data_IF_312594580693
#
_entry.id   IF_312594580693
#
_cell.length_a   1.000
_cell.length_b   1.000
_cell.length_c   1.000
_cell.angle_alpha   90.00
_cell.angle_beta   90.00
_cell.angle_gamma   90.00
#
_symmetry.space_group_name_H-M   'P 1'
#
loop_
_entity.id
_entity.type
_entity.pdbx_description
1 polymer ?
#
# COMPACT_ATOMS: atom_id res chain seq x y z
N UNK A 1 -33.75 -25.96 51.39
CA UNK A 1 -31.77 -26.60 51.28
C UNK A 1 -31.77 -26.10 49.19
N UNK A 2 -32.87 -27.19 49.05
CA UNK A 2 -32.75 -27.45 47.07
C UNK A 2 -32.30 -25.82 46.78
N UNK A 3 -32.37 -24.45 46.90
CA UNK A 3 -32.99 -23.69 46.59
C UNK A 3 -31.62 -22.75 46.75
N UNK A 4 -30.97 -23.15 47.57
CA UNK A 4 -29.60 -22.17 47.80
C UNK A 4 -28.36 -23.35 46.98
N UNK A 5 -28.65 -24.66 46.83
CA UNK A 5 -27.81 -25.66 45.75
C UNK A 5 -28.06 -24.93 44.20
N UNK A 6 -29.01 -24.95 43.88
CA UNK A 6 -29.87 -24.12 42.55
C UNK A 6 -28.79 -22.88 41.95
N UNK A 7 -29.30 -22.03 43.17
CA UNK A 7 -28.13 -20.80 43.30
C UNK A 7 -26.63 -20.80 42.87
N UNK A 8 -26.22 -21.92 43.89
CA UNK A 8 -25.07 -22.24 43.84
C UNK A 8 -24.17 -22.35 42.57
N UNK A 9 -25.21 -23.33 41.65
CA UNK A 9 -25.02 -23.90 40.65
C UNK A 9 -25.05 -22.88 39.37
N UNK A 10 -25.87 -21.71 39.27
CA UNK A 10 -26.06 -20.75 38.47
C UNK A 10 -24.67 -19.98 38.45
N UNK A 11 -24.63 -19.52 39.76
CA UNK A 11 -23.39 -18.63 40.01
C UNK A 11 -21.93 -19.05 39.73
N UNK A 12 -21.50 -20.29 40.08
CA UNK A 12 -20.93 -21.21 38.94
C UNK A 12 -20.79 -21.50 37.34
N UNK A 13 -22.28 -21.57 37.14
CA UNK A 13 -21.94 -21.06 35.89
C UNK A 13 -21.84 -19.80 34.85
N UNK A 14 -22.55 -18.72 35.41
CA UNK A 14 -22.27 -17.41 35.47
C UNK A 14 -20.74 -17.05 35.42
N UNK A 15 -20.09 -17.29 36.39
CA UNK A 15 -18.51 -17.38 36.78
C UNK A 15 -17.76 -17.93 34.85
N UNK A 16 -18.16 -19.29 35.02
CA UNK A 16 -16.97 -19.72 34.08
C UNK A 16 -17.71 -19.09 32.75
N UNK A 17 -19.10 -18.48 32.41
CA UNK A 17 -19.41 -17.62 31.07
C UNK A 17 -18.20 -16.48 31.40
N UNK A 18 -18.35 -15.64 32.21
CA UNK A 18 -17.48 -14.73 32.55
C UNK A 18 -16.00 -14.78 31.58
N UNK A 19 -15.44 -15.96 32.54
CA UNK A 19 -14.40 -16.21 32.00
C UNK A 19 -13.81 -16.81 30.82
N UNK A 20 -14.58 -17.21 30.09
CA UNK A 20 -14.90 -17.84 28.69
C UNK A 20 -14.97 -15.77 28.02
N UNK A 21 -16.05 -15.37 28.51
CA UNK A 21 -15.85 -14.24 27.73
C UNK A 21 -14.61 -13.19 27.63
N UNK A 22 -13.51 -13.35 28.90
CA UNK A 22 -12.51 -12.94 29.16
C UNK A 22 -11.12 -13.10 27.91
N UNK A 23 -11.79 -14.60 27.99
CA UNK A 23 -10.57 -15.26 27.12
C UNK A 23 -10.61 -15.13 25.71
N UNK A 24 -12.03 -14.89 24.68
CA UNK A 24 -12.43 -14.95 23.91
C UNK A 24 -12.10 -12.85 23.46
N UNK A 25 -12.13 -12.00 24.64
CA UNK A 25 -11.98 -10.18 24.03
C UNK A 25 -10.82 -10.47 23.83
N UNK A 26 -9.40 -10.99 25.24
CA UNK A 26 -7.77 -11.21 25.04
C UNK A 26 -7.85 -11.32 23.30
N UNK A 27 -7.88 -12.37 23.16
CA UNK A 27 -8.24 -12.79 21.73
C UNK A 27 -8.01 -12.11 20.39
N UNK A 28 -9.51 -11.35 20.94
CA UNK A 28 -10.13 -10.03 19.54
C UNK A 28 -9.08 -9.23 19.78
N UNK A 29 -8.20 -8.87 20.85
CA UNK A 29 -7.52 -7.45 20.69
C UNK A 29 -6.40 -8.07 20.05
N UNK A 30 -5.56 -9.48 20.33
CA UNK A 30 -4.29 -9.59 19.58
C UNK A 30 -5.09 -9.54 18.21
N UNK A 31 -5.98 -10.02 18.06
CA UNK A 31 -6.12 -9.83 16.15
C UNK A 31 -6.23 -8.87 15.52
N UNK A 32 -6.66 -7.80 16.69
CA UNK A 32 -7.03 -6.42 16.15
C UNK A 32 -4.87 -5.43 16.19
N UNK A 33 -4.54 -5.75 16.78
CA UNK A 33 -3.43 -5.85 17.01
C UNK A 33 -2.27 -5.93 15.80
N UNK A 34 -2.61 -7.21 15.38
CA UNK A 34 -1.69 -8.01 13.93
C UNK A 34 -1.98 -6.96 12.83
N UNK A 35 -3.72 -7.23 13.11
CA UNK A 35 -4.53 -6.33 11.78
C UNK A 35 -4.16 -4.56 11.99
N UNK A 36 -4.08 -4.10 12.57
CA UNK A 36 -3.23 -2.87 12.45
C UNK A 36 -1.48 -2.69 12.19
N UNK A 37 -1.03 -3.95 12.59
CA UNK A 37 0.29 -4.02 12.04
C UNK A 37 0.52 -4.19 10.70
N UNK A 38 -0.29 -5.52 9.90
CA UNK A 38 -0.70 -5.30 8.62
C UNK A 38 -1.31 -3.55 7.86
N UNK A 39 -2.06 -3.23 8.38
CA UNK A 39 -2.50 -2.17 7.58
C UNK A 39 -1.33 -1.27 7.28
N UNK A 40 -0.59 -0.64 8.38
CA UNK A 40 0.42 -0.19 8.59
C UNK A 40 1.51 -0.08 7.55
N UNK A 41 1.93 -1.66 7.39
CA UNK A 41 2.82 -2.18 6.39
C UNK A 41 1.98 -2.52 4.78
N UNK A 42 0.81 -2.20 4.94
CA UNK A 42 0.23 -1.87 3.77
C UNK A 42 0.51 -0.48 3.02
N UNK A 43 0.05 0.84 4.50
CA UNK A 43 0.59 2.11 3.71
C UNK A 43 2.05 2.53 3.18
N UNK A 44 2.90 1.58 4.33
CA UNK A 44 4.47 1.72 3.62
C UNK A 44 4.24 1.62 2.29
N UNK A 45 4.06 0.64 1.72
CA UNK A 45 3.77 -0.05 0.29
C UNK A 45 3.30 0.63 -0.45
N UNK A 46 2.33 0.74 0.14
CA UNK A 46 1.72 1.65 -0.88
C UNK A 46 2.56 3.25 -1.57
N UNK A 47 3.33 4.16 0.17
CA UNK A 47 3.94 5.36 -0.54
C UNK A 47 4.78 5.01 -1.47
N UNK A 48 5.37 3.95 -1.54
CA UNK A 48 6.66 3.50 -2.40
C UNK A 48 6.35 3.23 -3.54
N UNK A 49 5.03 2.60 -3.79
CA UNK A 49 4.62 2.51 -5.37
C UNK A 49 3.74 3.61 -5.91
N UNK A 50 3.34 4.95 -5.20
CA UNK A 50 2.91 6.03 -5.38
C UNK A 50 4.21 7.04 -5.95
N UNK A 51 5.02 6.70 -5.26
CA UNK A 51 6.60 7.51 -5.54
C UNK A 51 7.06 7.24 -7.08
N UNK A 52 7.53 5.75 -7.45
CA UNK A 52 7.71 5.14 -8.10
C UNK A 52 6.61 5.47 -9.70
N UNK A 53 5.17 5.81 -9.33
CA UNK A 53 4.12 5.86 -10.48
C UNK A 53 4.68 7.65 -10.98
N UNK A 54 4.62 8.23 -9.92
CA UNK A 54 4.82 9.42 -9.89
C UNK A 54 6.15 9.88 -10.33
N UNK A 55 7.11 9.66 -10.41
CA UNK A 55 8.44 9.17 -11.32
C UNK A 55 8.59 8.81 -12.50
N UNK A 56 7.53 7.69 -12.85
CA UNK A 56 7.23 7.57 -14.37
C UNK A 56 6.27 8.35 -14.98
N UNK A 57 5.71 9.05 -14.18
CA UNK A 57 4.61 9.98 -14.72
C UNK A 57 5.82 11.48 -15.37
N UNK A 58 6.72 11.51 -14.42
CA UNK A 58 7.26 13.11 -14.76
C UNK A 58 8.08 12.27 -15.87
N UNK A 59 8.90 11.63 -15.78
CA UNK A 59 9.62 10.74 -16.88
C UNK A 59 8.43 10.90 -18.12
N UNK A 60 7.83 10.58 -18.38
CA UNK A 60 6.74 10.26 -19.52
C UNK A 60 6.59 11.84 -20.09
N UNK A 61 6.18 12.73 -19.30
CA UNK A 61 6.00 14.14 -19.52
C UNK A 61 6.92 14.83 -20.13
N UNK A 62 8.34 14.52 -19.52
CA UNK A 62 9.69 14.97 -19.92
C UNK A 62 10.15 14.18 -21.34
N UNK A 63 10.18 13.55 -21.83
CA UNK A 63 9.65 12.57 -22.94
C UNK A 63 9.08 12.94 -24.24
N UNK A 64 7.63 12.97 -23.90
CA UNK A 64 6.94 14.01 -24.11
C UNK A 64 7.37 15.35 -25.09
N UNK A 65 7.57 16.03 -24.13
CA UNK A 65 8.40 17.57 -24.67
C UNK A 65 9.36 17.29 -25.54
N UNK A 66 10.61 16.24 -25.02
CA UNK A 66 11.96 16.19 -25.54
C UNK A 66 11.32 16.04 -27.40
N UNK A 67 10.35 14.86 -27.36
CA UNK A 67 9.69 14.27 -28.60
C UNK A 67 8.99 15.27 -29.63
N UNK A 68 8.49 16.33 -28.44
CA UNK A 68 7.41 17.36 -28.57
C UNK A 68 6.16 16.45 -29.55
N UNK A 69 5.79 15.59 -28.94
CA UNK A 69 4.91 14.75 -29.69
C UNK A 69 3.44 14.32 -28.28
N UNK A 70 3.30 14.99 -27.23
CA UNK A 70 2.60 14.56 -26.49
C UNK A 70 2.80 13.02 -25.94
N UNK A 71 3.69 12.94 -25.87
CA UNK A 71 4.39 10.95 -25.63
C UNK A 71 3.71 10.11 -26.55
N UNK A 72 3.64 9.96 -27.56
CA UNK A 72 3.02 9.06 -28.91
C UNK A 72 4.22 8.40 -28.91
N UNK A 73 5.09 8.69 -28.80
CA UNK A 73 6.61 8.16 -29.59
C UNK A 73 6.88 7.15 -28.35
N UNK A 74 6.66 7.43 -27.07
CA UNK A 74 6.82 6.80 -25.88
C UNK A 74 5.79 5.60 -25.82
N UNK A 75 4.55 5.77 -26.18
CA UNK A 75 3.74 4.75 -26.04
C UNK A 75 3.79 3.74 -27.38
N UNK A 76 4.41 4.09 -28.27
CA UNK A 76 4.63 3.23 -29.83
C UNK A 76 6.23 2.61 -29.34
N UNK A 77 7.49 3.35 -29.07
CA UNK A 77 8.26 2.47 -29.20
C UNK A 77 8.96 1.54 -27.59
N UNK A 78 7.91 2.12 -26.42
CA UNK A 78 8.69 1.94 -24.87
C UNK A 78 9.39 2.88 -24.63
N UNK A 79 9.83 2.90 -23.10
CA UNK A 79 10.51 3.81 -22.24
C UNK A 79 11.69 3.99 -22.92
N UNK A 80 12.64 2.57 -22.67
CA UNK A 80 14.00 2.51 -23.03
C UNK A 80 14.49 3.34 -24.32
N UNK A 81 13.34 3.15 -25.48
CA UNK A 81 14.02 3.48 -26.95
C UNK A 81 13.70 4.78 -26.75
N UNK A 82 12.84 5.61 -26.47
CA UNK A 82 12.38 7.10 -25.97
C UNK A 82 13.66 7.69 -25.15
N UNK A 83 13.75 7.10 -24.29
CA UNK A 83 15.14 7.68 -23.31
C UNK A 83 16.22 7.39 -24.69
N UNK A 84 16.89 6.65 -24.62
CA UNK A 84 18.21 6.89 -26.12
C UNK A 84 18.09 7.65 -26.62
N UNK A 85 16.60 7.76 -27.74
CA UNK A 85 16.44 8.38 -29.03
C UNK A 85 15.89 9.97 -28.11
N UNK A 86 15.95 10.53 -27.12
CA UNK A 86 15.98 11.95 -26.63
C UNK A 86 17.07 12.52 -25.91
N UNK A 87 17.44 11.61 -25.83
CA UNK A 87 19.30 11.28 -25.11
C UNK A 87 20.25 11.94 -26.53
N UNK A 88 19.54 11.69 -27.50
CA UNK A 88 20.75 11.57 -28.88
C UNK A 88 19.50 12.86 -29.66
N UNK A 89 18.79 13.14 -29.53
CA UNK A 89 17.43 14.71 -29.99
C UNK A 89 18.51 15.64 -28.91
N UNK A 90 18.84 15.23 -27.72
CA UNK A 90 19.12 17.03 -27.42
C UNK A 90 20.73 16.79 -27.32
N UNK A 91 21.87 15.92 -27.32
CA UNK A 91 23.17 15.94 -27.77
C UNK A 91 23.33 16.55 -29.16
N UNK A 92 22.57 16.31 -30.33
CA UNK A 92 22.53 16.91 -31.00
C UNK A 92 22.41 18.47 -31.33
N UNK A 93 21.24 19.11 -30.55
CA UNK A 93 21.04 20.34 -30.40
C UNK A 93 21.65 21.32 -29.52
N UNK A 94 22.55 20.85 -28.81
CA UNK A 94 23.78 20.95 -27.96
C UNK A 94 25.06 21.40 -29.03
N UNK A 95 25.45 20.55 -29.98
CA UNK A 95 26.28 20.32 -30.82
C UNK A 95 26.17 21.68 -32.53
N UNK A 96 25.09 22.01 -32.40
CA UNK A 96 24.37 23.03 -33.32
C UNK A 96 24.66 24.20 -32.98
N UNK A 97 25.01 24.61 -31.67
CA UNK A 97 24.71 25.98 -31.15
C UNK A 97 26.07 26.95 -32.30
N UNK A 98 25.46 27.94 -32.76
CA UNK A 98 26.90 28.46 -33.17
C UNK A 98 27.30 29.08 -32.14
#
# INVERSE_FOLDING_TARGET
MENGIKAGEEIKHLRACIVDQADNQITINHQADDIAAFRQQVEEYKAFWDQARLANQMLENLLAIIHRDGGHYTSEHGLEKSVKDAQKKVAEATNERP
#
